data_IF_570558532940
#
_entry.id   IF_570558532940
#
_cell.length_a   1.000
_cell.length_b   1.000
_cell.length_c   1.000
_cell.angle_alpha   90.00
_cell.angle_beta   90.00
_cell.angle_gamma   90.00
#
_symmetry.space_group_name_H-M   'P 1'
#
loop_
_entity.id
_entity.type
_entity.pdbx_description
1 polymer ?
#
# COMPACT_ATOMS: atom_id res chain seq x y z
N UNK A 1 -4.56 4.42 38.19
CA UNK A 1 -3.77 4.53 38.93
C UNK A 1 -2.62 4.13 38.68
N UNK A 2 -1.26 4.36 37.99
CA UNK A 2 0.02 4.34 38.67
C UNK A 2 1.05 5.38 37.84
N UNK A 3 1.59 6.15 38.22
CA UNK A 3 2.43 7.56 38.22
C UNK A 3 3.44 6.80 38.86
N UNK A 4 4.43 5.86 38.14
CA UNK A 4 5.53 5.90 38.53
C UNK A 4 6.53 5.76 36.95
N UNK A 5 7.00 6.95 36.34
CA UNK A 5 7.67 6.84 35.10
C UNK A 5 8.87 8.12 35.25
N UNK A 6 9.70 8.00 35.83
CA UNK A 6 10.94 9.17 35.50
C UNK A 6 12.15 8.93 36.08
N UNK A 7 12.84 7.17 36.27
CA UNK A 7 14.22 7.33 36.76
C UNK A 7 14.73 6.62 35.29
N UNK A 8 14.20 6.03 34.15
CA UNK A 8 15.07 5.85 33.51
C UNK A 8 15.30 6.49 31.78
N UNK A 9 14.77 8.11 31.58
CA UNK A 9 15.12 8.92 30.84
C UNK A 9 16.52 9.43 30.75
N UNK A 10 17.43 9.27 31.90
CA UNK A 10 18.90 9.92 31.84
C UNK A 10 19.75 9.34 31.57
N UNK A 11 19.43 7.79 31.45
CA UNK A 11 20.32 6.73 30.59
C UNK A 11 20.38 6.50 29.21
N UNK A 12 19.49 7.05 28.20
CA UNK A 12 19.72 7.37 26.92
C UNK A 12 20.60 8.24 26.37
N UNK A 13 20.22 9.52 27.47
CA UNK A 13 21.02 10.79 26.62
C UNK A 13 22.15 10.76 26.70
N UNK A 14 23.11 10.01 27.69
CA UNK A 14 24.35 10.10 27.57
C UNK A 14 24.72 8.96 26.53
N UNK A 15 24.43 8.11 25.46
CA UNK A 15 24.78 7.55 24.81
C UNK A 15 24.52 7.95 23.35
N UNK A 16 23.79 8.67 23.16
CA UNK A 16 23.77 9.69 21.85
C UNK A 16 24.71 10.73 21.72
N UNK A 17 25.12 11.20 22.86
CA UNK A 17 26.05 12.88 23.38
C UNK A 17 27.29 12.24 23.12
N UNK A 18 28.38 10.98 23.18
CA UNK A 18 29.36 10.28 22.71
C UNK A 18 29.25 10.58 21.38
N UNK A 19 28.96 9.87 20.56
CA UNK A 19 29.17 9.96 19.04
C UNK A 19 29.49 11.43 18.44
N UNK A 20 29.32 12.04 18.79
CA UNK A 20 29.57 13.86 18.23
C UNK A 20 30.18 14.55 18.06
N UNK A 21 31.30 14.14 18.90
CA UNK A 21 32.61 14.72 18.44
C UNK A 21 34.49 14.16 18.41
N UNK A 22 34.13 14.72 16.74
CA UNK A 22 35.62 14.52 16.02
C UNK A 22 35.01 15.28 14.44
N UNK A 23 34.99 16.31 14.55
CA UNK A 23 35.04 17.16 13.35
C UNK A 23 35.27 18.46 13.51
N UNK A 24 37.08 18.50 12.89
CA UNK A 24 37.21 19.92 13.29
C UNK A 24 37.20 21.08 11.94
N UNK A 25 36.79 22.36 12.90
CA UNK A 25 37.17 23.90 11.85
C UNK A 25 37.78 24.00 10.91
N UNK A 26 37.31 24.30 9.64
CA UNK A 26 38.35 25.09 8.75
C UNK A 26 37.52 26.02 7.91
N UNK A 27 37.37 27.19 8.54
CA UNK A 27 36.61 28.53 8.09
C UNK A 27 37.59 28.62 6.75
N UNK A 28 36.81 28.92 5.24
CA UNK A 28 37.38 29.81 4.32
C UNK A 28 36.48 30.61 3.78
N UNK A 29 36.79 32.39 3.72
CA UNK A 29 36.47 33.43 3.38
C UNK A 29 35.73 33.26 1.78
N UNK A 30 34.89 34.00 1.47
CA UNK A 30 34.27 34.26 0.39
C UNK A 30 34.94 35.35 -0.30
N UNK A 31 35.46 35.24 -1.84
CA UNK A 31 36.36 36.20 -2.88
C UNK A 31 35.98 35.69 -3.79
N UNK A 32 34.76 36.73 -4.46
CA UNK A 32 34.19 36.29 -6.21
C UNK A 32 35.79 37.49 -6.62
N UNK A 33 35.79 36.66 -7.70
CA UNK A 33 36.58 36.98 -8.71
C UNK A 33 36.71 36.56 -10.12
N UNK A 34 36.44 37.03 -11.55
CA UNK A 34 36.32 36.52 -12.85
C UNK A 34 37.51 35.82 -13.49
N UNK A 35 36.87 34.51 -14.09
CA UNK A 35 38.16 34.28 -15.49
C UNK A 35 37.70 33.16 -15.91
N UNK A 36 36.70 33.62 -17.32
CA UNK A 36 37.14 32.75 -18.69
C UNK A 36 37.95 32.28 -18.94
N UNK A 37 38.19 30.42 -19.06
CA UNK A 37 39.18 30.11 -19.54
C UNK A 37 38.54 28.22 -19.66
N UNK A 38 38.21 27.84 -20.64
CA UNK A 38 37.83 26.23 -21.28
C UNK A 38 38.95 25.99 -21.40
N UNK A 39 39.03 24.49 -20.76
CA UNK A 39 39.52 23.36 -21.78
C UNK A 39 38.88 21.55 -20.63
N UNK A 40 38.10 20.96 -21.38
CA UNK A 40 38.36 19.47 -21.99
C UNK A 40 37.98 19.03 -20.33
N UNK A 41 36.24 19.05 -20.51
CA UNK A 41 35.21 18.50 -19.36
C UNK A 41 35.39 16.79 -20.08
N UNK A 42 36.52 16.29 -19.36
CA UNK A 42 36.39 14.38 -19.45
C UNK A 42 35.18 14.08 -18.76
N UNK A 43 34.08 13.79 -19.36
CA UNK A 43 33.39 12.96 -18.91
C UNK A 43 33.10 11.96 -18.89
N UNK A 44 34.30 11.39 -17.68
CA UNK A 44 34.45 10.13 -17.40
C UNK A 44 33.14 9.40 -16.67
N UNK A 45 32.22 8.53 -17.42
CA UNK A 45 31.29 7.88 -16.68
C UNK A 45 31.21 7.44 -15.43
N UNK A 46 31.19 8.14 -14.52
CA UNK A 46 31.53 7.99 -13.05
C UNK A 46 30.08 7.85 -12.35
N UNK A 47 29.99 6.41 -11.70
CA UNK A 47 28.62 6.08 -11.14
C UNK A 47 28.16 6.75 -10.05
N UNK A 48 29.10 7.95 -9.28
CA UNK A 48 29.38 8.63 -8.51
C UNK A 48 29.34 9.86 -8.45
N UNK A 49 28.67 10.15 -9.67
CA UNK A 49 28.89 11.76 -10.47
C UNK A 49 28.11 12.85 -9.60
N UNK A 50 28.48 13.78 -8.78
CA UNK A 50 27.68 14.61 -7.54
C UNK A 50 27.18 15.75 -8.37
N UNK A 51 27.45 15.95 -9.67
CA UNK A 51 26.50 16.94 -10.91
C UNK A 51 25.18 16.94 -10.80
N UNK A 52 24.66 15.71 -10.16
CA UNK A 52 23.08 15.74 -9.77
C UNK A 52 22.49 15.60 -8.74
N UNK A 53 23.35 16.20 -7.80
CA UNK A 53 23.48 16.40 -6.02
C UNK A 53 22.25 17.04 -6.01
N UNK A 54 20.78 17.13 -5.41
CA UNK A 54 20.50 18.00 -4.74
C UNK A 54 20.66 18.08 -3.40
N UNK A 55 19.95 19.38 -2.96
CA UNK A 55 20.38 20.29 -1.48
C UNK A 55 19.11 19.16 -0.64
N UNK A 56 19.85 18.10 0.16
CA UNK A 56 19.48 17.81 1.14
C UNK A 56 19.28 18.35 2.45
N UNK A 57 17.82 18.53 2.83
CA UNK A 57 17.62 19.41 4.17
C UNK A 57 17.54 18.04 4.74
N UNK A 58 18.31 17.68 6.09
CA UNK A 58 18.28 16.82 7.57
C UNK A 58 16.78 17.47 7.78
N UNK A 59 15.77 16.52 8.28
CA UNK A 59 14.83 16.86 9.06
C UNK A 59 14.98 16.00 10.62
N UNK A 60 14.82 16.60 11.85
CA UNK A 60 15.51 17.03 12.29
C UNK A 60 14.73 15.95 13.48
N UNK A 61 14.38 14.99 14.07
CA UNK A 61 13.43 13.94 15.05
C UNK A 61 13.06 14.68 16.21
N UNK A 62 11.17 14.97 15.89
CA UNK A 62 10.72 15.24 17.00
C UNK A 62 10.53 14.91 17.66
N UNK A 63 10.65 15.24 19.16
CA UNK A 63 11.30 14.84 20.29
C UNK A 63 9.74 14.26 20.92
N UNK A 64 8.89 15.16 20.74
CA UNK A 64 7.36 15.02 21.22
C UNK A 64 6.60 13.41 21.04
N UNK A 65 7.17 12.78 20.23
CA UNK A 65 7.17 11.89 19.24
C UNK A 65 7.79 10.14 19.74
N UNK A 66 8.87 10.74 20.13
CA UNK A 66 9.83 9.51 21.23
C UNK A 66 8.74 8.67 21.81
N UNK A 67 8.98 7.46 21.95
CA UNK A 67 8.22 5.95 22.42
C UNK A 67 6.89 6.07 22.58
N UNK A 68 6.32 7.14 21.56
CA UNK A 68 5.01 7.33 21.44
C UNK A 68 4.54 6.22 20.49
N UNK A 69 2.85 5.92 20.84
CA UNK A 69 2.30 5.09 19.83
C UNK A 69 0.99 5.17 19.24
N UNK A 70 0.61 5.25 18.37
CA UNK A 70 -0.70 5.52 17.56
C UNK A 70 -1.66 4.42 17.16
N UNK A 71 -0.83 3.64 17.89
CA UNK A 71 -1.79 2.37 17.82
C UNK A 71 -3.10 2.58 18.28
N UNK A 72 -4.18 1.53 17.65
CA UNK A 72 -5.51 1.50 18.21
C UNK A 72 -5.61 0.85 19.66
N UNK A 73 -5.64 1.76 20.64
CA UNK A 73 -5.91 1.18 21.91
C UNK A 73 -6.73 -0.40 22.02
N UNK A 74 -6.89 -1.26 22.98
CA UNK A 74 -7.69 -2.21 22.94
C UNK A 74 -9.18 -2.05 23.45
N UNK A 75 -9.58 -0.67 24.00
CA UNK A 75 -10.74 -0.65 24.48
C UNK A 75 -11.79 0.93 22.88
N UNK A 76 -10.48 0.68 22.44
CA UNK A 76 -11.84 1.56 20.67
C UNK A 76 -11.29 0.54 20.23
N UNK A 77 -10.89 -0.50 20.22
CA UNK A 77 -10.51 -1.70 18.80
C UNK A 77 -12.16 -2.40 18.90
N UNK A 78 -12.55 -2.85 17.90
CA UNK A 78 -13.55 -2.90 17.58
C UNK A 78 -13.05 -4.97 18.15
N UNK A 79 -13.65 -5.29 18.43
CA UNK A 79 -13.43 -6.91 18.97
C UNK A 79 -13.23 -8.15 17.98
N UNK A 80 -13.98 -7.95 16.86
CA UNK A 80 -14.10 -8.65 16.15
C UNK A 80 -13.30 -9.09 15.26
N UNK A 81 -13.12 -7.55 14.87
CA UNK A 81 -11.69 -7.39 13.90
C UNK A 81 -10.41 -7.35 14.61
N UNK A 82 -10.14 -6.94 15.69
CA UNK A 82 -8.91 -7.41 16.43
C UNK A 82 -8.90 -8.68 16.30
N UNK A 83 -9.78 -9.67 16.97
CA UNK A 83 -9.82 -11.10 16.89
C UNK A 83 -9.39 -11.80 15.65
N UNK A 84 -10.00 -11.09 14.58
CA UNK A 84 -10.14 -11.82 13.12
C UNK A 84 -9.01 -12.01 12.75
N UNK A 85 -8.57 -9.99 12.46
CA UNK A 85 -7.63 -9.63 11.64
C UNK A 85 -6.23 -9.13 12.42
N UNK A 86 -6.30 -9.15 13.36
CA UNK A 86 -5.10 -8.65 14.15
C UNK A 86 -4.18 -9.72 14.98
N UNK A 87 -4.16 -10.89 14.39
CA UNK A 87 -2.83 -11.78 15.61
C UNK A 87 -1.57 -11.55 15.69
N UNK A 88 -1.07 -10.42 14.88
CA UNK A 88 0.02 -10.14 15.22
C UNK A 88 -0.05 -9.08 17.05
N UNK A 89 -1.26 -8.87 17.32
CA UNK A 89 -0.68 -8.17 18.57
C UNK A 89 -0.24 -8.81 19.65
N UNK A 90 0.72 -7.91 20.32
CA UNK A 90 1.16 -8.84 21.84
C UNK A 90 0.62 -8.24 22.79
N UNK A 91 1.09 -8.46 23.87
CA UNK A 91 0.56 -8.40 24.94
C UNK A 91 0.80 -7.11 25.05
N UNK A 92 0.53 -5.99 26.54
CA UNK A 92 0.43 -4.71 26.83
C UNK A 92 2.04 -4.52 27.36
N UNK A 93 2.47 -5.71 28.33
CA UNK A 93 3.74 -5.20 28.64
C UNK A 93 4.89 -5.31 27.35
N UNK A 94 4.54 -6.32 26.43
CA UNK A 94 6.05 -7.06 26.08
C UNK A 94 5.87 -6.35 24.61
N UNK A 95 4.51 -5.65 24.23
CA UNK A 95 4.67 -4.47 23.31
C UNK A 95 5.54 -2.81 23.38
N UNK A 96 5.23 -2.44 24.84
CA UNK A 96 5.40 -1.20 25.51
C UNK A 96 6.97 -1.70 25.69
N UNK A 97 8.00 -2.85 25.86
CA UNK A 97 9.29 -2.81 25.70
C UNK A 97 9.89 -3.68 24.57
N UNK A 98 8.91 -3.78 23.31
CA UNK A 98 9.16 -3.93 22.03
C UNK A 98 10.61 -3.19 21.30
N UNK A 99 11.30 -4.11 20.79
CA UNK A 99 12.24 -3.46 19.44
C UNK A 99 11.52 -1.98 18.69
N UNK A 100 10.08 -2.05 18.68
CA UNK A 100 9.28 -1.49 17.92
C UNK A 100 8.90 -0.78 18.37
N UNK A 101 8.88 -0.63 19.52
CA UNK A 101 8.29 0.57 20.62
C UNK A 101 9.51 1.70 20.26
N UNK A 102 11.10 0.83 20.19
CA UNK A 102 11.89 1.71 20.65
C UNK A 102 12.66 2.56 18.87
N UNK A 103 12.02 2.48 18.04
CA UNK A 103 11.79 3.17 17.00
C UNK A 103 11.75 4.43 16.67
N UNK A 104 12.92 5.15 16.26
CA UNK A 104 12.69 6.21 15.44
C UNK A 104 11.92 6.46 14.56
N UNK A 105 10.58 7.06 14.22
CA UNK A 105 9.39 7.06 13.52
C UNK A 105 8.82 8.61 13.56
N UNK A 106 9.27 9.73 14.22
CA UNK A 106 8.68 11.24 14.76
C UNK A 106 8.24 11.42 13.20
N UNK A 107 8.39 11.60 12.16
CA UNK A 107 8.62 12.32 11.25
C UNK A 107 7.01 11.29 10.47
N UNK A 108 7.19 10.26 10.22
CA UNK A 108 6.04 9.38 9.79
C UNK A 108 4.48 9.34 11.07
N UNK A 109 4.94 9.30 12.25
CA UNK A 109 3.79 9.48 13.11
C UNK A 109 3.32 10.73 13.07
N UNK A 110 3.92 12.17 12.69
CA UNK A 110 3.67 12.99 13.02
C UNK A 110 2.41 13.37 11.96
N UNK A 111 3.25 13.14 10.77
CA UNK A 111 2.47 13.10 9.56
C UNK A 111 1.13 12.16 9.81
N UNK A 112 0.75 10.72 10.43
CA UNK A 112 -0.17 9.91 10.76
C UNK A 112 -1.04 10.68 11.50
N UNK A 113 -0.74 11.20 12.40
CA UNK A 113 -1.64 11.77 13.23
C UNK A 113 -2.08 13.12 12.87
N UNK A 114 -1.31 13.67 12.16
CA UNK A 114 -1.88 15.19 11.44
C UNK A 114 -3.04 14.42 10.56
N UNK A 115 -2.79 13.54 9.31
CA UNK A 115 -3.61 13.07 8.92
C UNK A 115 -5.49 12.59 9.60
N UNK A 116 -4.98 12.18 10.60
CA UNK A 116 -5.84 11.44 11.15
C UNK A 116 -7.01 11.89 12.31
N UNK A 117 -6.66 13.36 12.15
CA UNK A 117 -6.93 15.05 12.13
C UNK A 117 -8.22 15.21 11.35
N UNK A 118 -7.83 15.32 10.12
CA UNK A 118 -8.02 15.45 8.80
C UNK A 118 -9.40 14.35 8.05
N UNK A 119 -8.85 12.95 8.22
CA UNK A 119 -9.71 11.81 8.04
C UNK A 119 -9.48 10.54 8.92
N UNK A 120 -9.86 9.76 8.46
CA UNK A 120 -9.89 8.46 9.29
C UNK A 120 -8.51 7.72 9.22
N UNK A 121 -7.89 6.90 9.71
CA UNK A 121 -6.95 6.19 9.89
C UNK A 121 -6.65 5.31 8.91
N UNK A 122 -5.52 5.36 7.96
CA UNK A 122 -5.17 4.48 6.95
C UNK A 122 -4.95 3.38 7.30
N UNK A 123 -5.88 2.52 6.05
CA UNK A 123 -6.41 0.70 6.07
C UNK A 123 -5.26 0.49 5.58
N UNK A 124 -4.58 -0.50 6.23
CA UNK A 124 -3.14 -1.43 5.16
C UNK A 124 -3.97 -2.86 5.52
N UNK A 125 -4.37 -3.68 4.48
CA UNK A 125 -4.17 -4.80 4.14
C UNK A 125 -2.94 -5.59 3.87
N UNK A 126 -2.75 -6.76 4.39
CA UNK A 126 -1.71 -7.43 4.67
C UNK A 126 -2.08 -8.86 4.41
N UNK A 127 -1.25 -9.37 2.86
CA UNK A 127 -0.97 -10.66 2.69
C UNK A 127 0.00 -11.34 2.75
N UNK A 128 0.07 -12.50 3.15
CA UNK A 128 1.44 -13.32 3.02
C UNK A 128 1.31 -14.73 2.10
N UNK A 129 2.32 -15.48 2.06
CA UNK A 129 2.34 -16.31 0.72
C UNK A 129 2.44 -17.98 1.25
N UNK A 130 2.27 -18.08 3.00
CA UNK A 130 2.27 -19.37 3.36
C UNK A 130 1.69 -19.80 4.77
N UNK A 131 1.21 -21.08 4.26
CA UNK A 131 0.18 -21.83 5.21
C UNK A 131 0.97 -22.92 6.13
N UNK A 132 2.15 -23.10 6.22
CA UNK A 132 3.17 -24.04 7.59
C UNK A 132 2.87 -23.34 8.62
N UNK A 133 2.78 -24.03 9.29
CA UNK A 133 2.85 -23.56 11.26
C UNK A 133 4.06 -22.71 11.54
N UNK A 134 5.49 -23.05 10.75
CA UNK A 134 6.28 -21.93 10.81
C UNK A 134 6.33 -21.28 9.47
N UNK A 135 5.81 -20.15 9.41
CA UNK A 135 5.38 -19.72 7.86
C UNK A 135 6.27 -18.06 8.51
N UNK A 136 7.57 -18.32 7.84
CA UNK A 136 8.65 -16.83 7.84
C UNK A 136 7.39 -15.59 6.94
N UNK A 137 7.27 -15.82 6.03
CA UNK A 137 6.69 -15.25 5.69
C UNK A 137 5.56 -14.25 6.36
N UNK A 138 4.45 -15.23 7.09
CA UNK A 138 3.69 -14.88 8.25
C UNK A 138 4.14 -13.87 9.05
N UNK A 139 5.08 -14.27 9.86
CA UNK A 139 5.92 -13.71 11.00
C UNK A 139 6.51 -12.52 10.10
N UNK A 140 7.01 -12.69 9.10
CA UNK A 140 7.46 -11.36 8.32
C UNK A 140 7.08 -10.18 8.13
N UNK A 141 5.09 -10.85 8.30
CA UNK A 141 3.97 -10.04 7.35
C UNK A 141 3.27 -9.51 9.34
N UNK A 142 3.55 -9.74 10.19
CA UNK A 142 3.26 -9.71 11.56
C UNK A 142 3.95 -8.49 12.33
N UNK A 143 5.25 -8.53 11.93
CA UNK A 143 6.42 -7.55 11.56
C UNK A 143 6.06 -6.08 11.27
N UNK A 144 5.82 -6.34 9.95
CA UNK A 144 5.03 -5.30 9.27
C UNK A 144 3.97 -4.33 9.29
N UNK A 145 3.42 -5.45 10.06
CA UNK A 145 2.08 -5.52 10.42
C UNK A 145 2.37 -4.04 12.06
N UNK A 146 3.03 -4.65 13.06
CA UNK A 146 3.20 -4.33 14.10
C UNK A 146 3.74 -2.56 13.74
N UNK A 147 4.61 -2.41 13.08
CA UNK A 147 5.38 -1.48 12.91
C UNK A 147 3.85 -0.07 12.07
N UNK A 148 3.24 -0.46 11.57
CA UNK A 148 2.14 0.01 10.42
C UNK A 148 1.00 0.17 11.62
N UNK A 149 0.70 -0.73 12.26
CA UNK A 149 0.36 -0.14 13.49
C UNK A 149 0.36 0.51 15.06
N UNK A 150 1.66 0.53 15.06
CA UNK A 150 2.53 1.90 15.44
C UNK A 150 2.25 2.69 15.09
N UNK A 151 2.46 3.22 13.71
CA UNK A 151 2.55 4.52 13.01
C UNK A 151 0.99 4.97 13.04
N UNK A 152 -0.15 4.28 13.44
CA UNK A 152 -1.67 4.44 13.58
C UNK A 152 -2.34 4.06 12.51
N UNK A 153 -1.80 3.15 11.78
CA UNK A 153 -2.62 2.76 10.82
C UNK A 153 -3.65 1.59 11.31
N UNK A 154 -5.07 1.28 10.67
CA UNK A 154 -6.28 0.53 10.61
C UNK A 154 -5.33 -1.18 9.93
N UNK A 155 -4.65 -1.79 10.59
CA UNK A 155 -4.14 -3.21 10.09
C UNK A 155 -5.13 -4.59 10.12
N UNK A 156 -5.21 -4.94 8.77
CA UNK A 156 -6.26 -6.14 8.81
C UNK A 156 -4.89 -7.02 8.51
N UNK A 157 -4.89 -8.51 8.84
CA UNK A 157 -3.91 -9.24 8.01
C UNK A 157 -5.19 -10.91 7.65
N UNK A 158 -5.19 -10.75 6.23
CA UNK A 158 -6.47 -11.53 5.55
C UNK A 158 -4.97 -13.28 6.17
N UNK A 159 -6.10 -14.33 6.69
CA UNK A 159 -5.54 -15.69 6.84
C UNK A 159 -5.96 -16.38 5.65
N UNK A 160 -5.52 -16.98 4.66
CA UNK A 160 -5.89 -17.56 3.13
C UNK A 160 -5.76 -19.49 3.62
N UNK A 161 -6.09 -19.34 4.66
CA UNK A 161 -6.51 -20.72 4.98
C UNK A 161 -8.20 -20.80 4.68
N UNK A 162 -8.20 -22.09 4.15
CA UNK A 162 -9.73 -22.24 3.10
C UNK A 162 -9.92 -21.25 2.11
N UNK A 163 -9.42 -20.71 1.30
CA UNK A 163 -9.44 -19.67 0.56
C UNK A 163 -9.51 -21.60 -0.80
N UNK A 164 -10.09 -21.39 -1.51
CA UNK A 164 -10.92 -22.16 -2.60
C UNK A 164 -9.19 -21.85 -3.78
N UNK A 165 -8.72 -22.34 -4.73
CA UNK A 165 -7.97 -22.45 -5.94
C UNK A 165 -8.95 -21.32 -6.90
N UNK A 166 -8.44 -20.18 -7.26
CA UNK A 166 -9.38 -19.89 -8.16
C UNK A 166 -9.95 -20.41 -9.67
N UNK A 167 -11.44 -20.32 -9.47
CA UNK A 167 -12.45 -20.99 -10.80
C UNK A 167 -13.54 -19.97 -10.91
N UNK A 168 -14.10 -20.24 -11.89
CA UNK A 168 -15.59 -19.67 -12.39
C UNK A 168 -16.52 -19.82 -12.16
N UNK A 169 -16.70 -20.33 -10.70
CA UNK A 169 -17.75 -20.52 -10.25
C UNK A 169 -17.93 -20.44 -8.46
N UNK A 170 -16.64 -20.47 -7.97
CA UNK A 170 -16.46 -20.21 -6.44
C UNK A 170 -16.28 -18.66 -5.98
N UNK A 171 -17.44 -17.46 -6.90
CA UNK A 171 -17.78 -16.54 -6.72
C UNK A 171 -17.55 -16.01 -5.15
N UNK A 172 -19.16 -16.58 -4.49
CA UNK A 172 -19.57 -16.72 -3.42
C UNK A 172 -18.95 -17.32 -2.03
N UNK A 173 -18.21 -17.85 -2.35
CA UNK A 173 -17.34 -18.21 -1.39
C UNK A 173 -17.06 -17.70 0.26
N UNK A 174 -17.11 -17.56 1.18
CA UNK A 174 -17.18 -16.86 2.01
C UNK A 174 -15.45 -16.09 2.24
N UNK A 175 -14.48 -16.96 2.51
CA UNK A 175 -12.78 -16.43 2.29
C UNK A 175 -12.55 -15.46 0.88
N UNK A 176 -13.29 -16.13 -0.43
CA UNK A 176 -13.26 -14.91 -1.64
C UNK A 176 -14.27 -13.60 -1.04
N UNK A 177 -15.02 -13.66 -0.75
CA UNK A 177 -15.85 -11.88 0.00
C UNK A 177 -15.42 -11.80 0.42
N UNK A 178 -14.61 -12.09 2.12
CA UNK A 178 -13.53 -11.54 2.97
C UNK A 178 -12.51 -10.83 2.24
N UNK A 179 -11.66 -11.71 1.32
CA UNK A 179 -10.59 -11.14 0.75
C UNK A 179 -10.61 -9.98 0.11
N UNK A 180 -11.83 -9.72 -1.13
CA UNK A 180 -12.52 -9.04 -1.89
C UNK A 180 -12.91 -7.63 -1.20
N UNK A 181 -13.73 -8.07 0.07
CA UNK A 181 -14.13 -7.08 1.07
C UNK A 181 -13.30 -6.42 1.66
N UNK A 182 -11.99 -6.70 2.16
CA UNK A 182 -10.75 -6.38 2.48
C UNK A 182 -9.97 -5.66 1.52
N UNK A 183 -9.53 -5.58 0.41
CA UNK A 183 -8.98 -5.35 -0.64
C UNK A 183 -10.05 -4.12 -0.93
N UNK A 184 -11.17 -4.44 -1.00
CA UNK A 184 -12.07 -2.98 -1.42
C UNK A 184 -11.76 -1.77 -0.17
N UNK A 185 -11.98 -2.35 1.01
CA UNK A 185 -11.62 -1.57 2.29
C UNK A 185 -10.43 -0.73 2.57
N UNK A 186 -9.59 -1.19 2.16
CA UNK A 186 -7.80 -0.53 1.76
C UNK A 186 -7.68 0.70 1.29
N UNK A 187 -6.60 1.47 1.66
CA UNK A 187 -6.09 2.38 1.49
C UNK A 187 -4.52 1.87 0.67
N UNK A 188 -4.05 0.85 1.07
CA UNK A 188 -3.13 0.64 0.46
C UNK A 188 -2.77 -1.42 1.14
N UNK A 189 -1.94 -1.65 0.61
CA UNK A 189 -1.37 -3.05 0.76
C UNK A 189 0.09 -3.52 1.30
N UNK A 190 0.28 -4.49 1.90
CA UNK A 190 1.68 -5.16 2.23
C UNK A 190 1.70 -6.55 1.69
N UNK A 191 2.40 -7.07 0.95
CA UNK A 191 2.23 -8.14 -0.01
C UNK A 191 3.50 -9.10 0.34
N UNK A 192 3.80 -10.05 1.39
CA UNK A 192 4.52 -10.73 1.36
C UNK A 192 4.69 -12.57 1.28
N UNK A 193 5.57 -12.87 0.03
CA UNK A 193 5.24 -13.93 -0.49
C UNK A 193 6.86 -14.85 0.46
N UNK A 194 6.85 -15.69 0.13
CA UNK A 194 7.85 -16.47 -0.13
C UNK A 194 8.62 -16.36 -1.08
N UNK A 195 10.15 -17.19 -1.19
CA UNK A 195 10.55 -17.61 -2.74
C UNK A 195 10.20 -19.15 -2.35
N UNK A 196 9.48 -19.68 -3.47
CA UNK A 196 9.82 -20.98 -3.77
C UNK A 196 9.83 -21.62 -5.03
N UNK A 197 11.01 -22.42 -5.26
CA UNK A 197 11.13 -22.62 -6.92
C UNK A 197 11.87 -21.76 -7.11
N UNK A 198 12.40 -20.64 -6.96
CA UNK A 198 12.99 -18.93 -7.50
C UNK A 198 11.77 -18.20 -7.56
N UNK A 199 10.31 -18.26 -7.08
CA UNK A 199 9.32 -17.46 -7.59
C UNK A 199 8.25 -17.13 -6.57
N UNK A 200 7.55 -16.26 -6.81
CA UNK A 200 6.20 -16.29 -5.28
C UNK A 200 5.73 -17.68 -5.60
N UNK A 201 4.62 -17.68 -4.05
CA UNK A 201 3.79 -18.85 -3.89
C UNK A 201 2.66 -18.99 -5.02
N UNK A 202 2.23 -20.26 -4.77
CA UNK A 202 0.94 -20.41 -5.52
C UNK A 202 -0.40 -20.12 -4.14
N UNK A 203 0.31 -20.00 -3.29
CA UNK A 203 -0.92 -19.39 -1.68
C UNK A 203 -0.84 -17.62 -2.48
N UNK A 204 0.16 -16.98 -2.16
CA UNK A 204 0.15 -15.90 -2.61
C UNK A 204 -0.23 -15.16 -3.66
N UNK A 205 -0.27 -16.18 -5.15
CA UNK A 205 -0.76 -16.27 -6.39
C UNK A 205 -2.06 -15.76 -6.52
N UNK A 206 -3.01 -17.05 -5.75
CA UNK A 206 -4.21 -17.72 -5.74
C UNK A 206 -4.97 -16.17 -5.41
N UNK A 207 -4.51 -15.75 -3.71
CA UNK A 207 -5.04 -14.85 -3.09
C UNK A 207 -5.08 -13.21 -4.21
N UNK A 208 -4.20 -13.09 -4.92
CA UNK A 208 -4.28 -11.99 -6.11
C UNK A 208 -5.41 -12.38 -7.26
N UNK A 209 -5.39 -13.45 -7.58
CA UNK A 209 -6.46 -14.17 -8.68
C UNK A 209 -7.80 -13.94 -8.10
N UNK A 210 -8.02 -14.25 -6.99
CA UNK A 210 -9.16 -13.58 -6.38
C UNK A 210 -9.71 -12.39 -6.69
N UNK A 211 -8.88 -11.55 -6.52
CA UNK A 211 -9.01 -9.94 -6.45
C UNK A 211 -9.10 -9.30 -8.08
N UNK A 212 -10.41 -8.92 -8.86
CA UNK A 212 -10.46 -8.83 -10.35
C UNK A 212 -10.49 -7.04 -9.93
N UNK A 213 -9.56 -6.61 -11.24
CA UNK A 213 -9.27 -5.44 -11.40
C UNK A 213 -10.81 -4.16 -11.41
N UNK A 214 -12.17 -4.99 -11.58
CA UNK A 214 -13.18 -4.34 -11.56
C UNK A 214 -13.91 -5.11 -10.84
N UNK A 215 -15.22 -4.89 -10.31
CA UNK A 215 -16.94 -5.38 -10.26
C UNK A 215 -17.53 -3.91 -10.12
N UNK A 216 -18.10 -4.51 -11.44
CA UNK A 216 -19.12 -3.04 -11.71
C UNK A 216 -17.95 -1.62 -12.02
N UNK A 217 -18.44 -0.58 -11.14
CA UNK A 217 -17.82 0.58 -11.19
C UNK A 217 -16.77 0.35 -10.11
N UNK A 218 -16.60 -0.38 -9.39
CA UNK A 218 -16.08 -0.67 -7.89
C UNK A 218 -14.37 -1.26 -8.33
N UNK A 219 -13.23 -0.14 -8.25
CA UNK A 219 -11.92 -0.56 -8.82
C UNK A 219 -10.75 -1.24 -7.39
N UNK A 220 -11.16 -2.78 -6.66
CA UNK A 220 -10.34 -2.87 -5.52
C UNK A 220 -9.16 -2.36 -5.08
N UNK A 221 -8.23 -2.33 -6.12
CA UNK A 221 -6.81 -1.72 -6.34
C UNK A 221 -6.08 -0.80 -6.72
N UNK A 222 -6.70 -0.24 -8.16
CA UNK A 222 -6.20 0.87 -8.25
C UNK A 222 -6.22 2.06 -8.23
N UNK A 223 -5.12 2.56 -7.69
CA UNK A 223 -4.56 3.92 -7.36
C UNK A 223 -4.12 3.64 -5.56
N UNK A 224 -4.20 2.53 -5.65
CA UNK A 224 -3.84 2.45 -3.82
C UNK A 224 -2.12 1.98 -3.94
N UNK A 225 -1.85 2.25 -2.67
CA UNK A 225 -0.19 2.09 -2.77
C UNK A 225 0.07 0.72 -1.96
N UNK A 226 1.20 0.10 -2.33
CA UNK A 226 1.49 -1.30 -2.24
C UNK A 226 3.32 -1.29 -1.69
N UNK A 227 3.08 -1.97 -0.43
CA UNK A 227 4.41 -2.46 -0.34
C UNK A 227 4.68 -3.78 -0.68
N UNK A 228 6.33 -4.31 -0.93
CA UNK A 228 6.45 -5.59 -1.39
C UNK A 228 7.71 -6.44 -0.36
N UNK A 229 7.33 -7.66 0.01
CA UNK A 229 8.64 -8.01 0.50
C UNK A 229 8.71 -9.55 0.52
N UNK A 230 9.87 -10.23 0.12
CA UNK A 230 9.70 -11.63 0.27
C UNK A 230 10.55 -12.60 1.44
N UNK A 231 10.74 -13.23 1.63
CA UNK A 231 11.49 -14.54 2.68
C UNK A 231 12.32 -15.33 1.99
N UNK A 232 13.47 -16.26 2.02
CA UNK A 232 13.96 -16.83 1.01
C UNK A 232 14.66 -17.45 2.24
N UNK A 233 14.73 -19.00 2.10
CA UNK A 233 15.19 -20.15 2.98
C UNK A 233 17.05 -20.01 2.43
N UNK A 234 17.13 -20.30 1.10
CA UNK A 234 18.21 -19.58 0.72
C UNK A 234 19.18 -18.92 1.30
N UNK A 235 19.95 -18.29 -0.18
CA UNK A 235 20.73 -16.58 -0.12
C UNK A 235 20.02 -15.54 -0.43
N UNK A 236 20.19 -14.16 -0.56
CA UNK A 236 19.45 -13.12 -1.28
C UNK A 236 19.01 -13.57 -2.59
N UNK A 237 17.84 -13.15 -2.36
CA UNK A 237 17.41 -13.23 -3.74
C UNK A 237 15.96 -12.11 -4.32
N UNK A 238 16.07 -11.76 -5.21
CA UNK A 238 14.88 -10.74 -5.79
C UNK A 238 13.68 -11.28 -6.78
N UNK A 239 13.83 -12.66 -6.88
CA UNK A 239 12.59 -12.84 -7.74
C UNK A 239 11.05 -12.88 -7.55
N UNK A 240 10.97 -13.62 -5.95
CA UNK A 240 9.88 -12.97 -5.91
C UNK A 240 9.25 -11.63 -5.74
N UNK A 241 10.21 -10.70 -5.19
CA UNK A 241 9.31 -9.20 -4.84
C UNK A 241 9.86 -8.35 -6.52
N UNK A 242 10.27 -9.02 -7.20
CA UNK A 242 10.26 -8.09 -8.77
C UNK A 242 9.11 -8.80 -9.16
N UNK A 243 8.50 -10.29 -9.33
CA UNK A 243 7.31 -10.55 -9.82
C UNK A 243 5.78 -10.30 -8.80
N UNK A 244 6.53 -9.67 -7.64
CA UNK A 244 5.00 -8.77 -6.87
C UNK A 244 4.93 -7.62 -6.94
N UNK A 245 5.96 -6.87 -7.90
CA UNK A 245 5.86 -5.58 -8.19
C UNK A 245 5.51 -5.44 -10.07
N UNK A 246 5.99 -5.95 -11.03
CA UNK A 246 5.07 -6.62 -11.79
C UNK A 246 3.66 -6.83 -11.22
N UNK A 247 3.32 -7.67 -10.85
CA UNK A 247 1.77 -7.98 -10.10
C UNK A 247 0.68 -6.71 -9.30
N UNK A 248 1.99 -5.33 -9.23
CA UNK A 248 1.08 -4.63 -8.29
C UNK A 248 0.84 -3.68 -9.15
N UNK A 249 1.82 -3.31 -10.57
CA UNK A 249 1.94 -2.90 -11.42
C UNK A 249 0.10 -3.46 -12.84
N UNK A 250 -0.09 -4.49 -12.78
CA UNK A 250 -1.37 -5.05 -13.32
C UNK A 250 -2.61 -4.87 -12.12
N UNK A 251 -2.53 -5.05 -10.63
CA UNK A 251 -3.00 -4.59 -10.46
C UNK A 251 -3.59 -3.08 -10.50
N UNK A 252 -2.60 -2.20 -10.53
CA UNK A 252 -2.94 -0.52 -11.12
C UNK A 252 -2.22 -0.02 -9.37
N UNK A 253 -1.93 -0.83 -8.94
CA UNK A 253 -1.39 -0.14 -7.31
C UNK A 253 0.07 0.61 -7.73
N UNK A 254 -0.03 1.63 -6.84
CA UNK A 254 1.29 2.60 -6.57
C UNK A 254 2.34 1.51 -6.00
N UNK A 255 3.02 0.72 -6.10
CA UNK A 255 4.30 -0.05 -5.47
C UNK A 255 5.52 0.97 -5.54
N UNK A 256 5.70 1.36 -3.62
CA UNK A 256 6.47 2.09 -3.29
C UNK A 256 7.92 1.58 -3.96
N UNK A 257 9.13 2.27 -4.24
CA UNK A 257 10.44 1.89 -5.14
C UNK A 257 10.88 0.98 -3.55
N UNK A 258 10.95 1.43 -2.16
CA UNK A 258 11.59 0.32 -1.52
C UNK A 258 11.03 -0.64 -1.00
N UNK A 259 11.94 -1.92 -0.70
CA UNK A 259 11.25 -3.29 -0.80
C UNK A 259 12.23 -4.32 0.03
N UNK A 260 11.48 -5.30 0.57
CA UNK A 260 11.91 -6.12 1.82
C UNK A 260 12.20 -7.23 1.24
N UNK A 261 13.70 -8.14 1.25
CA UNK A 261 13.79 -9.61 0.97
C UNK A 261 14.87 -10.15 2.15
N UNK A 262 14.08 -10.95 3.12
CA UNK A 262 15.36 -11.42 4.06
C UNK A 262 15.68 -13.00 3.29
N UNK A 263 17.15 -13.05 3.20
CA UNK A 263 17.29 -14.07 3.32
C UNK A 263 17.82 -15.32 4.53
N UNK A 264 17.41 -16.64 4.35
CA UNK A 264 18.33 -17.03 5.42
C UNK A 264 17.34 -17.21 6.39
N UNK A 265 15.89 -16.82 5.98
CA UNK A 265 14.85 -16.32 7.25
C UNK A 265 14.54 -17.49 8.59
N UNK A 266 15.42 -18.57 7.97
CA UNK A 266 14.94 -19.32 9.48
C UNK A 266 16.00 -18.82 10.21
N UNK A 267 17.39 -18.25 10.30
CA UNK A 267 18.40 -17.63 10.99
C UNK A 267 18.03 -16.03 11.79
N UNK A 268 16.73 -15.81 11.00
CA UNK A 268 16.50 -14.30 11.39
C UNK A 268 15.50 -13.84 12.28
N UNK A 269 14.50 -15.11 12.56
CA UNK A 269 14.01 -14.51 13.87
C UNK A 269 14.25 -15.55 14.87
N UNK A 270 13.95 -15.11 16.07
CA UNK A 270 13.80 -16.07 17.52
C UNK A 270 12.85 -17.04 17.46
N UNK A 271 13.60 -18.24 18.32
CA UNK A 271 12.52 -19.30 18.53
C UNK A 271 11.00 -18.88 19.08
N UNK A 272 10.05 -19.89 18.63
CA UNK A 272 8.97 -19.55 19.26
C UNK A 272 8.30 -19.67 20.56
N UNK A 273 9.66 -20.44 21.24
CA UNK A 273 9.32 -19.80 23.00
C UNK A 273 10.24 -19.06 23.61
N UNK A 274 10.90 -18.14 22.89
CA UNK A 274 11.55 -17.14 23.41
C UNK A 274 10.97 -16.27 23.93
N UNK A 275 11.32 -15.32 25.05
CA UNK A 275 10.95 -14.14 25.54
C UNK A 275 10.57 -12.94 24.37
N UNK A 276 9.90 -11.99 25.30
CA UNK A 276 9.26 -11.45 24.25
C UNK A 276 8.18 -11.31 23.15
N UNK A 277 7.82 -12.74 23.30
CA UNK A 277 6.42 -12.74 22.43
C UNK A 277 7.11 -14.47 21.00
N UNK A 278 8.20 -14.56 21.22
CA UNK A 278 8.74 -15.26 20.35
C UNK A 278 8.60 -15.00 18.98
N UNK A 279 9.25 -15.68 18.14
CA UNK A 279 9.21 -15.56 16.95
C UNK A 279 9.65 -14.30 15.92
N UNK A 280 10.34 -13.38 17.05
CA UNK A 280 10.48 -12.23 16.39
C UNK A 280 11.66 -11.78 15.72
N UNK A 281 11.21 -10.81 14.76
CA UNK A 281 12.86 -10.71 13.45
C UNK A 281 14.03 -10.18 14.59
N UNK A 282 15.25 -10.61 14.24
CA UNK A 282 16.46 -9.92 14.87
C UNK A 282 17.15 -9.05 14.85
N UNK A 283 17.60 -8.53 15.04
CA UNK A 283 18.75 -6.69 14.81
C UNK A 283 19.34 -7.31 13.70
N UNK A 284 19.18 -6.75 12.74
CA UNK A 284 19.76 -6.67 11.23
C UNK A 284 19.62 -5.87 10.31
N UNK A 285 20.50 -5.55 9.29
CA UNK A 285 19.73 -4.66 8.35
C UNK A 285 18.95 -4.76 7.46
N UNK A 286 18.05 -5.92 7.72
CA UNK A 286 17.41 -6.57 6.88
C UNK A 286 16.05 -5.93 7.75
N UNK A 287 16.18 -5.80 9.06
CA UNK A 287 15.37 -5.29 9.62
C UNK A 287 15.02 -3.70 9.73
N UNK A 288 15.84 -3.31 9.76
CA UNK A 288 15.91 -2.08 9.44
C UNK A 288 15.29 -1.51 8.16
N UNK A 289 15.83 -2.24 6.80
CA UNK A 289 15.11 -2.30 5.76
C UNK A 289 13.62 -2.49 5.71
N UNK A 290 13.01 -2.76 6.82
CA UNK A 290 11.47 -3.47 6.46
C UNK A 290 10.92 -2.30 7.29
N UNK A 291 11.45 -1.60 8.54
CA UNK A 291 11.00 -0.40 8.96
C UNK A 291 11.03 0.91 7.87
N UNK A 292 12.57 1.05 7.18
CA UNK A 292 11.98 1.78 5.89
C UNK A 292 10.48 1.42 5.33
N UNK A 293 10.81 0.46 4.53
CA UNK A 293 9.56 0.35 3.78
C UNK A 293 7.84 0.23 4.23
N UNK A 294 8.31 0.47 5.54
CA UNK A 294 6.92 0.00 6.42
C UNK A 294 6.80 1.88 6.72
N UNK A 295 7.48 2.54 6.95
CA UNK A 295 7.48 3.98 6.69
C UNK A 295 7.20 4.93 5.58
N UNK A 296 8.30 4.67 4.93
CA UNK A 296 7.84 4.85 3.20
C UNK A 296 6.51 4.45 2.63
N UNK A 297 5.84 3.35 2.85
CA UNK A 297 4.51 2.61 2.21
C UNK A 297 3.34 4.25 3.61
N UNK A 298 3.52 4.39 4.80
CA UNK A 298 2.66 5.27 5.36
C UNK A 298 2.80 6.65 4.52
N UNK A 299 4.45 7.42 4.35
CA UNK A 299 4.41 8.54 3.48
C UNK A 299 3.69 8.23 2.15
N UNK A 300 3.74 7.25 1.68
CA UNK A 300 2.96 7.58 0.05
C UNK A 300 1.86 7.59 0.17
N UNK A 301 0.87 6.88 1.15
CA UNK A 301 -0.46 6.95 1.48
C UNK A 301 -0.97 7.96 1.99
N UNK A 302 -0.18 8.81 2.73
CA UNK A 302 -0.82 9.97 3.71
C UNK A 302 -0.63 11.01 2.01
N UNK A 303 0.05 10.99 1.72
CA UNK A 303 0.16 11.86 0.18
C UNK A 303 -0.70 11.00 -1.56
N UNK A 304 -0.81 10.29 -1.51
CA UNK A 304 -1.75 9.56 -2.29
C UNK A 304 -3.62 9.21 -2.23
N UNK A 305 -3.55 9.07 -1.11
CA UNK A 305 -5.11 8.53 -0.74
C UNK A 305 -5.93 9.98 -1.16
N UNK A 306 -5.99 10.71 -0.54
CA UNK A 306 -6.05 12.25 -1.46
C UNK A 306 -7.05 12.70 -2.93
N UNK A 307 -6.15 11.88 -3.74
CA UNK A 307 -6.11 12.04 -5.13
C UNK A 307 -6.25 10.56 -5.45
N UNK A 308 -6.49 9.37 -5.50
CA UNK A 308 -6.77 8.46 -5.72
C UNK A 308 -7.68 8.35 -6.82
N UNK A 309 -9.00 9.39 -6.66
CA UNK A 309 -9.86 9.72 -8.05
C UNK A 309 -8.92 9.77 -9.33
N UNK A 310 -8.41 11.44 -8.79
CA UNK A 310 -7.59 12.16 -9.66
C UNK A 310 -6.70 11.17 -10.38
N UNK A 311 -6.03 10.29 -10.26
CA UNK A 311 -5.16 9.38 -10.60
C UNK A 311 -5.34 8.50 -11.40
N UNK A 312 -7.13 8.19 -10.63
CA UNK A 312 -8.17 7.22 -11.79
C UNK A 312 -7.99 7.88 -12.93
N UNK A 313 -8.36 9.30 -13.38
CA UNK A 313 -9.26 10.02 -14.20
C UNK A 313 -8.00 9.93 -15.23
N UNK A 314 -8.26 8.99 -16.50
CA UNK A 314 -7.49 8.72 -17.86
C UNK A 314 -8.35 9.34 -19.12
N UNK A 315 -7.38 10.17 -19.13
CA UNK A 315 -7.83 10.56 -21.13
C UNK A 315 -8.52 9.73 -21.67
N UNK A 316 -8.16 8.23 -21.89
CA UNK A 316 -8.75 7.29 -22.82
C UNK A 316 -9.77 6.78 -22.24
N UNK A 317 -9.92 6.93 -20.99
CA UNK A 317 -11.67 5.80 -20.40
C UNK A 317 -12.33 7.60 -20.77
N UNK A 318 -12.05 8.73 -20.75
CA UNK A 318 -13.04 10.30 -21.00
C UNK A 318 -13.46 9.89 -22.60
N UNK A 319 -12.50 9.80 -23.29
CA UNK A 319 -12.61 9.70 -24.76
C UNK A 319 -13.87 8.34 -25.21
N UNK A 320 -13.63 7.29 -24.59
CA UNK A 320 -14.22 5.87 -24.56
C UNK A 320 -16.08 6.49 -24.32
N UNK A 321 -15.85 7.14 -22.92
CA UNK A 321 -17.00 7.43 -22.20
C UNK A 321 -17.93 8.42 -23.41
N UNK A 322 -17.27 9.51 -24.08
CA UNK A 322 -18.00 10.41 -24.55
C UNK A 322 -18.12 9.83 -25.84
N UNK A 323 -17.27 8.93 -26.87
CA UNK A 323 -17.76 7.95 -27.99
C UNK A 323 -18.84 6.98 -27.46
N UNK A 324 -19.27 6.99 -26.00
CA UNK A 324 -20.71 5.97 -25.49
C UNK A 324 -21.56 6.97 -25.84
N UNK A 325 -21.86 7.82 -25.38
CA UNK A 325 -22.38 8.85 -24.81
C UNK A 325 -23.25 9.18 -26.85
N UNK A 326 -22.61 9.86 -27.48
CA UNK A 326 -22.59 10.25 -28.83
C UNK A 326 -23.00 9.01 -29.56
N UNK A 327 -22.82 7.99 -30.16
CA UNK A 327 -23.44 6.92 -29.87
C UNK A 327 -24.89 6.20 -29.64
N UNK A 328 -25.27 6.43 -28.89
CA UNK A 328 -26.15 6.56 -27.76
C UNK A 328 -27.23 7.39 -28.00
N UNK A 329 -26.80 8.74 -28.16
CA UNK A 329 -27.59 9.95 -28.84
C UNK A 329 -28.47 9.90 -30.22
N UNK A 330 -27.20 9.27 -31.31
CA UNK A 330 -27.44 9.23 -32.42
C UNK A 330 -28.45 7.99 -32.67
N UNK A 331 -28.45 6.91 -32.19
CA UNK A 331 -29.80 5.68 -31.77
C UNK A 331 -30.87 5.98 -31.25
N UNK A 332 -30.84 7.23 -30.22
CA UNK A 332 -31.93 7.55 -29.81
C UNK A 332 -32.74 8.98 -30.64
N UNK A 333 -31.68 9.34 -31.67
CA UNK A 333 -32.54 10.56 -32.45
C UNK A 333 -33.09 9.46 -34.18
N UNK A 334 -32.02 8.22 -34.07
CA UNK A 334 -32.67 7.41 -35.27
C UNK A 334 -34.01 7.17 -35.02
N UNK A 335 -33.85 6.33 -33.47
CA UNK A 335 -35.32 5.75 -33.22
C UNK A 335 -36.35 6.82 -33.04
N UNK A 336 -35.75 8.08 -32.58
CA UNK A 336 -37.35 9.21 -32.88
C UNK A 336 -37.81 9.21 -34.31
N UNK A 337 -37.05 9.40 -35.10
CA UNK A 337 -37.24 9.69 -36.93
C UNK A 337 -37.91 8.76 -37.20
N UNK A 338 -37.28 7.09 -36.88
CA UNK A 338 -38.63 6.19 -36.93
C UNK A 338 -39.59 6.15 -36.61
N UNK A 339 -39.58 6.34 -35.35
CA UNK A 339 -41.54 6.49 -34.65
C UNK A 339 -41.93 7.72 -35.12
N UNK A 340 -41.58 8.61 -35.77
CA UNK A 340 -42.03 9.82 -36.23
C UNK A 340 -42.69 9.38 -37.18
N UNK A 341 -41.66 8.88 -38.39
CA UNK A 341 -41.93 8.06 -39.87
C UNK A 341 -43.51 7.49 -39.72
N UNK A 342 -43.27 6.24 -38.74
CA UNK A 342 -44.23 5.16 -38.75
C UNK A 342 -45.69 5.96 -38.29
N UNK A 343 -45.93 7.22 -37.70
CA UNK A 343 -47.00 8.16 -37.02
C UNK A 343 -47.21 9.01 -37.99
N UNK A 344 -46.42 9.25 -38.95
CA UNK A 344 -46.68 9.96 -40.26
C UNK A 344 -47.59 9.00 -41.31
N UNK A 345 -46.70 8.06 -41.44
CA UNK A 345 -47.10 7.08 -42.59
C UNK A 345 -49.10 6.57 -41.59
N UNK A 346 -49.43 6.35 -40.53
CA UNK A 346 -50.17 6.05 -39.82
C UNK A 346 -51.40 7.00 -40.04
N UNK A 347 -51.27 8.28 -39.71
CA UNK A 347 -52.03 9.72 -39.91
C UNK A 347 -52.42 9.49 -40.85
N UNK A 348 -51.10 9.54 -42.65
CA UNK A 348 -51.78 9.37 -43.84
C UNK A 348 -52.78 8.38 -44.23
N UNK A 349 -52.65 7.29 -43.74
CA UNK A 349 -53.40 6.20 -44.26
C UNK A 349 -55.01 6.39 -43.57
N UNK A 350 -54.95 7.17 -42.09
CA UNK A 350 -56.01 7.83 -41.60
C UNK A 350 -56.97 9.03 -42.14
N UNK A 351 -56.02 9.89 -43.16
CA UNK A 351 -56.93 10.54 -43.58
C UNK A 351 -57.13 10.30 -45.32
N UNK A 352 -57.16 9.08 -45.58
CA UNK A 352 -57.48 8.08 -46.73
C UNK A 352 -58.94 8.23 -46.11
N UNK A 353 -59.37 7.94 -45.44
CA UNK A 353 -61.07 7.38 -44.92
C UNK A 353 -61.50 8.49 -43.65
N UNK A 354 -62.42 9.07 -44.71
CA UNK A 354 -63.31 9.63 -43.64
C UNK A 354 -64.94 9.14 -43.33
N UNK A 355 -65.02 8.54 -42.65
CA UNK A 355 -66.62 8.27 -42.04
C UNK A 355 -66.80 6.60 -42.81
N UNK A 356 -65.64 5.71 -42.82
CA UNK A 356 -65.61 4.14 -43.49
C UNK A 356 -65.81 4.73 -45.14
N UNK A 357 -65.56 5.48 -46.02
CA UNK A 357 -65.66 5.60 -47.02
C UNK A 357 -63.47 5.90 -47.40
N UNK A 358 -63.16 4.72 -48.26
CA UNK A 358 -61.83 5.45 -48.58
C UNK A 358 -61.93 6.63 -50.04
N UNK A 359 -61.21 7.49 -50.64
CA UNK A 359 -61.32 8.35 -51.07
C UNK A 359 -60.80 8.55 -52.55
N UNK A 360 -59.55 7.35 -51.92
CA UNK A 360 -58.68 7.23 -53.31
C UNK A 360 -59.10 6.04 -54.23
N UNK A 361 -60.11 5.83 -54.60
CA UNK A 361 -60.80 4.81 -55.43
C UNK A 361 -61.25 5.58 -56.14
N UNK A 362 -61.68 5.36 -57.72
CA UNK A 362 -62.52 6.13 -58.52
C UNK A 362 -63.66 5.42 -58.95
#
# INVERSE_FOLDING_TARGET
>A
MCNVVRVTQRALSHRLLSQSRSISSHSRSSTMASGLAGDIISSGGDLNSTNAARLVGEIEPDLAYLGRTLAIPAVEDDSEVRSAYRPFLLGCETANNDWIAQLELSTAMKMAEDEMKRTDRLKILVLYGSMRSRSYSRLLAFEAARILFRLGCDVRIFNPAGLPVKDDVQHDHPKVQELRSLSKWSDGHVWVSPEQHGNLTAVFKNQIDWIPLSTGSVRPTQGRTLAIAQVSGGSQSFNTVNSLRVLGRWMRMFTIPNQSSIPKAYTQFTDADAAKGGSRLMPSGNRDRLVDCMEELVKYTIIMRPHFELFGDRFSERTERIGKREREEQRLREQKMLFASEDNARAVNSSDVVNGVDINGI
#
